data_IF_262895527850
#
_entry.id   IF_262895527850
#
_cell.length_a   1.000
_cell.length_b   1.000
_cell.length_c   1.000
_cell.angle_alpha   90.00
_cell.angle_beta   90.00
_cell.angle_gamma   90.00
#
_symmetry.space_group_name_H-M   'P 1'
#
loop_
_entity.id
_entity.type
_entity.pdbx_description
1 polymer ?
#
# COMPACT_ATOMS: atom_id res chain seq x y z
N UNK A 1 -15.26 -9.27 6.98
CA UNK A 1 -15.25 -8.92 5.42
C UNK A 1 -15.06 -10.32 5.16
N UNK A 2 -14.80 -10.71 4.15
CA UNK A 2 -14.44 -12.02 3.69
C UNK A 2 -12.90 -11.40 3.16
N UNK A 3 -11.91 -11.86 4.35
CA UNK A 3 -10.43 -11.50 3.86
C UNK A 3 -9.66 -13.23 3.22
N UNK A 4 -8.92 -12.54 2.07
CA UNK A 4 -8.42 -13.78 1.42
C UNK A 4 -7.39 -14.28 2.56
N UNK A 5 -7.22 -15.33 2.97
CA UNK A 5 -6.26 -16.10 3.87
C UNK A 5 -4.93 -16.55 2.85
N UNK A 6 -3.90 -16.47 3.02
CA UNK A 6 -2.75 -16.73 2.25
C UNK A 6 -2.59 -18.34 3.06
N UNK A 7 -2.65 -19.34 2.50
CA UNK A 7 -3.06 -20.81 2.76
C UNK A 7 -1.42 -21.24 1.96
N UNK A 8 -0.56 -22.10 2.66
CA UNK A 8 0.20 -23.29 2.25
C UNK A 8 -0.05 -24.36 2.02
N UNK A 9 -0.37 -24.43 0.59
CA UNK A 9 -0.82 -26.43 0.55
C UNK A 9 -0.14 -27.03 0.12
N UNK A 10 -0.01 -28.49 0.11
CA UNK A 10 0.61 -29.37 0.22
C UNK A 10 1.10 -29.53 -1.39
N UNK A 11 2.32 -29.96 -1.44
CA UNK A 11 2.95 -30.14 -3.00
C UNK A 11 3.44 -28.82 -3.42
N UNK A 12 3.74 -27.67 -2.32
CA UNK A 12 4.62 -26.28 -2.90
C UNK A 12 3.44 -25.65 -3.42
N UNK A 13 1.96 -25.73 -3.22
CA UNK A 13 0.63 -24.74 -3.82
C UNK A 13 0.57 -23.79 -2.85
N UNK A 14 0.19 -22.63 -3.03
CA UNK A 14 -0.37 -21.77 -2.33
C UNK A 14 -1.83 -21.23 -2.83
N UNK A 15 -2.07 -20.81 -1.68
CA UNK A 15 -3.69 -20.17 -2.21
C UNK A 15 -3.96 -18.71 -1.56
N UNK A 16 -4.63 -17.76 -2.13
CA UNK A 16 -5.46 -16.90 -1.40
C UNK A 16 -7.08 -17.18 -1.88
N UNK A 17 -7.61 -17.64 -0.25
CA UNK A 17 -8.74 -18.31 0.31
C UNK A 17 -9.64 -17.81 0.39
N UNK A 18 -10.58 -17.35 0.00
CA UNK A 18 -11.62 -16.44 -0.09
C UNK A 18 -13.01 -17.62 0.97
N UNK A 19 -12.95 -18.36 0.23
CA UNK A 19 -14.29 -19.43 1.06
C UNK A 19 -13.73 -21.02 1.51
N UNK A 20 -13.95 -21.50 2.55
CA UNK A 20 -13.74 -22.84 2.98
C UNK A 20 -14.40 -23.25 2.87
N UNK A 21 -14.90 -24.33 2.04
CA UNK A 21 -16.59 -24.51 1.58
C UNK A 21 -16.33 -25.92 2.47
N UNK A 22 -15.27 -26.68 2.55
CA UNK A 22 -14.42 -28.20 3.49
C UNK A 22 -13.42 -28.09 3.79
N UNK A 23 -12.76 -28.26 4.70
CA UNK A 23 -11.86 -29.04 4.95
C UNK A 23 -12.20 -30.09 5.82
N UNK A 24 -11.26 -31.28 5.26
CA UNK A 24 -10.98 -32.58 5.68
C UNK A 24 -9.68 -33.40 5.64
N UNK A 25 -8.89 -34.44 6.35
CA UNK A 25 -8.18 -34.74 5.93
C UNK A 25 -8.13 -35.46 4.72
N UNK A 26 -8.50 -35.56 3.41
CA UNK A 26 -8.75 -36.10 2.50
C UNK A 26 -8.88 -34.92 1.06
N UNK A 27 -9.69 -33.58 1.36
CA UNK A 27 -10.02 -32.65 0.97
C UNK A 27 -9.92 -30.88 1.24
N UNK A 28 -9.79 -30.02 0.02
CA UNK A 28 -9.95 -29.17 0.82
C UNK A 28 -10.59 -28.25 -0.20
N UNK A 29 -11.85 -28.06 0.37
CA UNK A 29 -13.00 -27.21 -1.25
C UNK A 29 -13.26 -25.77 -0.61
N UNK A 30 -12.70 -24.97 -1.72
CA UNK A 30 -12.48 -23.80 -1.59
C UNK A 30 -13.23 -23.07 -2.95
N UNK A 31 -14.01 -21.98 -2.34
CA UNK A 31 -14.69 -21.01 -3.64
C UNK A 31 -14.54 -19.82 -3.77
N UNK A 32 -14.39 -19.02 -4.40
CA UNK A 32 -13.62 -17.94 -5.12
C UNK A 32 -12.27 -17.33 -4.56
N UNK A 33 -11.40 -18.54 -4.89
CA UNK A 33 -10.09 -18.56 -4.33
C UNK A 33 -9.18 -18.57 -5.90
N UNK A 34 -7.80 -18.03 -5.18
CA UNK A 34 -6.44 -18.19 -6.48
C UNK A 34 -5.78 -19.13 -6.04
N UNK A 35 -5.62 -20.41 -6.56
CA UNK A 35 -5.00 -21.48 -6.44
C UNK A 35 -3.00 -21.02 -7.17
N UNK A 36 -1.78 -20.96 -6.74
CA UNK A 36 -0.56 -21.19 -7.64
C UNK A 36 0.30 -21.85 -7.27
N UNK A 37 1.34 -22.36 -8.17
CA UNK A 37 2.57 -23.29 -7.31
C UNK A 37 4.09 -22.59 -8.18
N UNK A 38 4.83 -22.10 -7.43
CA UNK A 38 5.98 -21.79 -7.84
C UNK A 38 6.95 -22.26 -8.23
N UNK A 39 6.91 -23.68 -7.84
CA UNK A 39 7.94 -25.24 -7.96
C UNK A 39 7.37 -25.64 -9.28
N UNK A 40 6.24 -25.82 -10.20
CA UNK A 40 5.68 -25.93 -11.07
C UNK A 40 6.51 -26.42 -12.09
N UNK A 41 7.21 -25.13 -12.87
CA UNK A 41 7.94 -25.25 -14.17
C UNK A 41 7.35 -25.40 -15.45
N UNK A 42 5.72 -25.89 -14.77
CA UNK A 42 5.10 -26.58 -15.79
C UNK A 42 3.41 -26.19 -15.00
N UNK A 43 2.92 -25.95 -16.51
CA UNK A 43 1.34 -25.96 -15.86
C UNK A 43 0.85 -26.61 -14.62
N UNK A 44 -0.23 -26.09 -14.32
CA UNK A 44 -0.75 -27.45 -12.64
C UNK A 44 -1.44 -28.44 -13.54
N UNK A 45 -1.51 -28.72 -14.56
CA UNK A 45 -2.25 -29.52 -15.45
C UNK A 45 -1.55 -31.04 -15.35
N UNK A 46 -0.19 -30.47 -15.43
CA UNK A 46 1.23 -31.35 -15.73
C UNK A 46 1.83 -32.44 -14.12
N UNK A 47 1.49 -31.33 -12.96
CA UNK A 47 1.90 -32.11 -11.46
C UNK A 47 0.73 -33.49 -11.60
N UNK A 48 1.74 -34.31 -11.74
CA UNK A 48 1.33 -35.85 -11.43
C UNK A 48 1.04 -36.00 -9.76
N UNK A 49 1.35 -35.46 -9.06
CA UNK A 49 0.73 -35.39 -7.72
C UNK A 49 -0.34 -35.03 -7.06
N UNK A 50 -1.01 -33.86 -8.22
CA UNK A 50 -2.37 -33.17 -7.54
C UNK A 50 -3.46 -33.18 -8.05
N UNK A 51 -4.40 -33.46 -7.65
CA UNK A 51 -6.03 -34.22 -8.18
C UNK A 51 -7.00 -33.40 -8.08
N UNK A 52 -7.74 -32.59 -8.59
CA UNK A 52 -8.30 -31.12 -7.87
C UNK A 52 -9.58 -31.20 -8.51
N UNK A 53 -11.35 -30.98 -8.53
CA UNK A 53 -12.29 -32.08 -8.69
C UNK A 53 -13.56 -30.71 -8.68
N UNK A 54 -14.57 -31.22 -9.67
CA UNK A 54 -15.90 -30.12 -9.51
C UNK A 54 -16.65 -30.96 -9.04
N UNK A 55 -17.28 -29.89 -8.11
CA UNK A 55 -18.67 -29.90 -7.31
C UNK A 55 -19.81 -29.37 -7.32
N UNK A 56 -19.66 -28.46 -8.43
CA UNK A 56 -21.10 -27.93 -9.19
C UNK A 56 -20.29 -26.40 -9.48
N UNK A 57 -21.15 -24.96 -10.09
CA UNK A 57 -20.84 -24.24 -10.60
C UNK A 57 -20.21 -23.20 -9.81
N UNK A 58 -19.72 -23.64 -8.65
CA UNK A 58 -19.36 -22.49 -7.86
C UNK A 58 -17.90 -22.92 -6.73
N UNK A 59 -17.42 -23.96 -6.93
CA UNK A 59 -16.93 -25.53 -6.10
C UNK A 59 -15.29 -25.57 -6.39
N UNK A 60 -14.33 -25.53 -6.18
CA UNK A 60 -12.81 -26.16 -6.11
C UNK A 60 -12.61 -27.42 -4.78
N UNK A 61 -12.13 -28.57 -5.42
CA UNK A 61 -11.91 -29.16 -4.44
C UNK A 61 -10.45 -30.09 -4.86
N UNK A 62 -9.34 -29.77 -3.51
CA UNK A 62 -8.22 -30.55 -3.77
C UNK A 62 -8.12 -31.76 -2.98
N UNK A 63 -8.04 -32.92 -3.95
CA UNK A 63 -7.70 -33.90 -3.25
C UNK A 63 -6.52 -35.42 -3.60
N UNK A 64 -6.49 -35.89 -2.72
CA UNK A 64 -4.82 -37.02 -3.24
C UNK A 64 -4.97 -37.58 -4.79
N UNK A 65 -5.70 -37.74 -5.04
CA UNK A 65 -6.34 -38.75 -6.53
C UNK A 65 -7.86 -38.40 -6.91
N UNK A 66 -8.22 -37.23 -8.09
CA UNK A 66 -8.69 -37.43 -9.64
C UNK A 66 -9.18 -36.42 -9.97
N UNK A 67 -8.97 -35.76 -11.01
CA UNK A 67 -10.25 -34.11 -11.12
C UNK A 67 -11.60 -34.35 -12.53
N UNK A 68 -12.20 -33.69 -12.25
CA UNK A 68 -13.18 -32.93 -13.22
C UNK A 68 -13.43 -31.03 -12.87
N UNK A 69 -13.24 -30.70 -13.97
CA UNK A 69 -13.22 -28.43 -13.96
C UNK A 69 -14.73 -28.25 -13.71
N UNK A 70 -14.80 -26.73 -12.86
CA UNK A 70 -16.01 -26.11 -12.68
C UNK A 70 -16.25 -24.74 -13.29
N UNK A 71 -17.41 -24.18 -13.02
CA UNK A 71 -17.21 -22.74 -13.23
C UNK A 71 -17.26 -21.56 -11.81
N UNK A 72 -16.99 -21.01 -11.88
CA UNK A 72 -17.17 -19.53 -11.21
C UNK A 72 -16.46 -20.23 -9.38
N UNK A 73 -15.57 -20.72 -9.59
CA UNK A 73 -13.91 -20.40 -8.83
C UNK A 73 -12.54 -20.42 -9.41
N UNK A 74 -11.61 -19.05 -9.17
CA UNK A 74 -10.65 -18.83 -10.08
C UNK A 74 -9.36 -20.42 -9.65
N UNK A 75 -9.58 -21.11 -10.95
CA UNK A 75 -8.63 -21.86 -11.41
C UNK A 75 -9.79 -22.63 -12.68
N UNK A 76 -9.60 -21.66 -13.79
CA UNK A 76 -8.65 -21.98 -15.10
C UNK A 76 -7.80 -20.62 -15.79
N UNK A 77 -6.92 -21.55 -16.04
CA UNK A 77 -5.54 -20.43 -16.34
C UNK A 77 -5.06 -19.69 -15.51
N UNK A 78 -4.09 -20.16 -14.77
CA UNK A 78 -2.88 -20.33 -14.12
C UNK A 78 -2.21 -20.79 -15.90
N UNK A 79 -2.51 -21.42 -17.10
CA UNK A 79 -2.30 -22.60 -17.73
C UNK A 79 -1.22 -22.01 -18.88
N UNK A 80 -0.91 -20.66 -19.29
CA UNK A 80 -0.32 -19.74 -20.06
C UNK A 80 0.65 -18.77 -19.79
N UNK A 81 0.73 -18.56 -18.31
CA UNK A 81 1.71 -17.20 -17.85
C UNK A 81 0.66 -17.28 -16.21
N UNK A 82 2.63 -17.04 -15.08
CA UNK A 82 2.32 -16.69 -14.61
C UNK A 82 1.97 -17.31 -13.14
N UNK A 83 1.57 -19.09 -12.82
CA UNK A 83 1.48 -19.42 -12.07
C UNK A 83 2.71 -20.06 -11.15
N UNK A 84 3.98 -19.65 -12.23
CA UNK A 84 5.09 -20.04 -11.16
C UNK A 84 5.45 -18.66 -10.43
N UNK A 85 4.34 -17.92 -10.01
CA UNK A 85 5.24 -16.35 -9.71
C UNK A 85 3.30 -16.31 -8.61
N UNK A 86 3.94 -15.25 -7.41
CA UNK A 86 2.88 -15.01 -7.10
C UNK A 86 1.71 -14.09 -8.17
N UNK A 87 0.18 -14.44 -8.12
CA UNK A 87 -0.83 -13.67 -8.57
C UNK A 87 -0.44 -12.83 -8.69
N UNK A 88 -0.18 -11.75 -6.63
CA UNK A 88 -0.25 -10.39 -6.42
C UNK A 88 -1.68 -9.77 -6.38
N UNK A 89 -1.86 -9.99 -5.07
CA UNK A 89 -3.73 -9.68 -4.84
C UNK A 89 -3.53 -9.27 -3.50
N UNK A 90 -3.87 -8.00 -3.47
CA UNK A 90 -4.46 -7.51 -2.09
C UNK A 90 -4.82 -8.42 -1.07
N UNK A 91 -4.78 -8.60 0.33
CA UNK A 91 -5.89 -9.47 1.23
C UNK A 91 -6.72 -9.05 1.33
N UNK A 92 -7.66 -8.28 0.82
CA UNK A 92 -8.99 -8.49 0.60
C UNK A 92 -9.68 -8.39 -1.06
N UNK A 93 -8.18 -8.98 -1.89
CA UNK A 93 -8.84 -9.56 -3.13
C UNK A 93 -8.76 -8.96 -4.16
N UNK A 94 -8.29 -7.85 -4.09
CA UNK A 94 -7.95 -6.87 -5.69
C UNK A 94 -6.59 -7.17 -6.23
N UNK A 95 -6.59 -7.50 -7.50
CA UNK A 95 -5.41 -7.76 -8.36
C UNK A 95 -4.51 -6.21 -8.58
N UNK A 96 -3.23 -6.90 -8.20
CA UNK A 96 -2.27 -5.16 -8.15
C UNK A 96 -1.75 -5.21 -9.90
N UNK A 97 -1.26 -3.65 -10.15
CA UNK A 97 -1.08 -3.62 -11.50
C UNK A 97 0.16 -4.25 -12.39
N UNK A 98 0.61 -4.74 -11.62
CA UNK A 98 1.73 -5.67 -12.04
C UNK A 98 1.70 -6.93 -12.29
N UNK A 99 0.53 -7.29 -11.63
CA UNK A 99 0.11 -8.90 -11.35
C UNK A 99 0.59 -9.86 -12.32
N UNK A 100 1.45 -10.98 -12.13
CA UNK A 100 1.36 -12.09 -13.55
C UNK A 100 0.27 -12.93 -14.00
N UNK A 101 -1.13 -12.32 -13.44
CA UNK A 101 -1.99 -13.17 -13.61
C UNK A 101 -2.86 -12.31 -14.59
N UNK A 102 -2.72 -10.80 -15.00
CA UNK A 102 -3.54 -9.77 -15.84
C UNK A 102 -3.16 -10.41 -17.16
N UNK A 103 -4.35 -10.59 -17.98
CA UNK A 103 -4.60 -11.08 -19.40
C UNK A 103 -3.71 -12.44 -19.90
N UNK A 104 -3.53 -13.42 -18.44
CA UNK A 104 -2.95 -14.68 -18.84
C UNK A 104 -3.80 -15.84 -19.25
N UNK A 105 -5.04 -15.18 -18.96
CA UNK A 105 -6.09 -16.44 -18.81
C UNK A 105 -6.41 -17.37 -20.68
N UNK A 106 -7.16 -17.90 -20.91
CA UNK A 106 -7.45 -18.67 -21.82
C UNK A 106 -8.78 -19.36 -22.02
N UNK A 107 -9.36 -19.92 -23.32
CA UNK A 107 -10.67 -19.94 -23.67
C UNK A 107 -11.43 -21.48 -23.21
N UNK A 108 -10.54 -22.14 -22.22
CA UNK A 108 -10.81 -23.56 -22.22
C UNK A 108 -12.32 -23.39 -20.80
N UNK A 109 -13.36 -23.32 -21.02
CA UNK A 109 -14.77 -22.57 -20.49
C UNK A 109 -14.85 -21.92 -19.21
N UNK A 110 -15.26 -20.71 -19.83
CA UNK A 110 -14.82 -19.97 -18.65
C UNK A 110 -15.61 -19.78 -17.67
N UNK A 111 -15.50 -19.16 -16.27
CA UNK A 111 -16.37 -19.37 -15.64
C UNK A 111 -16.39 -17.89 -15.89
N UNK A 112 -18.00 -17.05 -15.69
CA UNK A 112 -18.59 -16.52 -15.77
C UNK A 112 -18.41 -15.00 -15.59
N UNK A 113 -18.02 -15.53 -14.17
CA UNK A 113 -17.45 -14.10 -13.09
C UNK A 113 -16.00 -14.24 -13.17
N UNK A 114 -14.95 -13.13 -12.45
CA UNK A 114 -14.61 -12.76 -12.05
C UNK A 114 -13.94 -13.08 -10.49
N UNK A 115 -12.93 -13.32 -9.99
CA UNK A 115 -12.72 -12.67 -8.45
C UNK A 115 -13.28 -12.34 -8.10
N UNK A 116 -13.72 -11.15 -8.05
CA UNK A 116 -15.03 -9.87 -7.55
C UNK A 116 -16.33 -10.49 -7.54
N UNK A 117 -16.43 -11.66 -8.56
CA UNK A 117 -17.89 -12.00 -8.75
C UNK A 117 -18.83 -11.39 -9.84
N UNK A 118 -17.76 -10.39 -10.59
CA UNK A 118 -18.33 -9.61 -11.90
C UNK A 118 -18.21 -10.15 -13.38
N UNK A 119 -19.56 -9.66 -13.83
CA UNK A 119 -19.80 -10.70 -15.24
C UNK A 119 -18.65 -10.19 -16.19
N UNK A 120 -17.77 -11.30 -16.58
CA UNK A 120 -17.04 -10.75 -18.15
C UNK A 120 -17.26 -10.36 -18.73
N UNK A 121 -16.68 -8.54 -18.89
CA UNK A 121 -16.80 -7.93 -20.50
C UNK A 121 -15.76 -9.16 -21.37
N UNK A 122 -14.72 -9.08 -21.62
CA UNK A 122 -14.03 -10.06 -22.55
C UNK A 122 -13.29 -11.27 -21.85
N UNK A 123 -12.95 -12.20 -22.31
CA UNK A 123 -12.17 -13.35 -21.93
C UNK A 123 -10.75 -13.19 -22.85
N UNK A 124 -9.88 -13.19 -21.86
CA UNK A 124 -9.37 -13.32 -20.49
C UNK A 124 -9.33 -12.41 -19.26
N UNK A 125 -10.16 -12.45 -18.78
CA UNK A 125 -10.23 -11.36 -17.52
C UNK A 125 -10.03 -11.70 -16.29
N UNK A 126 -9.19 -11.62 -15.21
CA UNK A 126 -9.27 -12.29 -13.80
C UNK A 126 -9.81 -10.83 -12.93
N UNK A 127 -10.07 -10.35 -13.71
CA UNK A 127 -10.86 -8.89 -12.44
C UNK A 127 -9.49 -8.05 -12.61
N UNK A 128 -9.17 -8.02 -14.02
CA UNK A 128 -7.90 -6.53 -14.64
C UNK A 128 -8.59 -5.24 -14.92
N UNK A 129 -10.30 -5.32 -14.93
CA UNK A 129 -10.95 -4.12 -14.94
C UNK A 129 -11.07 -3.34 -13.40
N UNK A 130 -11.02 -3.59 -12.64
CA UNK A 130 -11.06 -2.94 -11.09
C UNK A 130 -9.80 -2.26 -10.97
N UNK A 131 -8.61 -1.95 -11.93
CA UNK A 131 -7.28 -1.73 -12.14
C UNK A 131 -7.25 -0.15 -13.06
N UNK A 132 -8.30 0.23 -13.22
CA UNK A 132 -9.21 1.35 -13.77
C UNK A 132 -8.82 2.60 -12.38
N UNK A 133 -7.52 3.50 -12.55
CA UNK A 133 -7.99 4.48 -11.75
C UNK A 133 -8.04 5.76 -12.94
N UNK A 134 -8.84 6.21 -12.25
CA UNK A 134 -9.27 7.59 -13.66
C UNK A 134 -9.09 8.71 -13.31
N UNK A 135 -8.49 8.96 -12.30
CA UNK A 135 -8.28 10.88 -11.71
C UNK A 135 -6.67 10.24 -11.52
N UNK A 136 -5.77 8.88 -11.94
CA UNK A 136 -5.05 8.82 -11.65
C UNK A 136 -4.05 9.12 -10.43
N UNK A 137 -4.40 8.64 -9.15
CA UNK A 137 -4.04 9.64 -7.21
C UNK A 137 -3.14 7.69 -7.18
N UNK A 138 -2.94 6.49 -7.89
CA UNK A 138 -2.81 5.61 -7.81
C UNK A 138 -3.67 4.37 -6.95
N UNK A 139 -4.76 4.71 -6.53
CA UNK A 139 -5.45 4.39 -6.17
C UNK A 139 -6.76 3.31 -7.29
N UNK A 140 -7.40 1.97 -7.51
CA UNK A 140 -8.06 2.19 -8.20
C UNK A 140 -9.62 2.27 -7.93
N UNK A 141 -10.43 2.86 -8.67
CA UNK A 141 -11.71 2.90 -8.78
C UNK A 141 -12.55 2.19 -7.99
N UNK A 142 -12.64 0.94 -8.06
CA UNK A 142 -13.34 -0.38 -7.24
C UNK A 142 -12.99 -0.29 -6.04
N UNK A 143 -11.79 -0.27 -5.48
CA UNK A 143 -11.17 0.12 -4.33
C UNK A 143 -11.90 1.38 -3.23
N UNK A 144 -11.55 2.01 -4.11
CA UNK A 144 -12.09 3.44 -3.57
C UNK A 144 -13.83 3.71 -3.83
N UNK A 145 -14.91 3.76 -4.71
CA UNK A 145 -15.93 3.37 -4.62
C UNK A 145 -16.43 2.00 -3.57
N UNK A 146 -15.75 1.25 -3.21
CA UNK A 146 -16.40 -0.11 -2.16
C UNK A 146 -15.75 0.99 -0.85
N UNK A 147 -14.95 2.09 -0.52
CA UNK A 147 -14.79 2.51 1.06
C UNK A 147 -15.21 3.96 1.14
N UNK A 148 -15.28 4.42 -0.10
CA UNK A 148 -15.77 6.10 0.02
C UNK A 148 -16.53 6.42 -0.70
N UNK A 149 -17.38 5.57 -1.75
CA UNK A 149 -18.35 5.46 -2.94
C UNK A 149 -18.15 6.97 -4.06
N UNK A 150 -16.85 7.37 -4.03
CA UNK A 150 -16.37 7.87 -4.78
C UNK A 150 -15.23 8.09 -5.46
N UNK A 151 -14.24 9.02 -5.76
CA UNK A 151 -13.26 9.29 -6.81
C UNK A 151 -12.52 10.20 -6.10
N UNK A 152 -12.09 10.53 -5.04
CA UNK A 152 -11.79 11.77 -4.72
C UNK A 152 -10.87 12.05 -3.30
N UNK A 153 -10.83 10.47 -2.43
CA UNK A 153 -9.98 10.13 -1.06
C UNK A 153 -8.25 9.87 -1.85
N UNK A 154 -7.53 10.92 -1.89
CA UNK A 154 -6.15 10.25 -2.80
C UNK A 154 -5.20 9.60 -1.74
N UNK A 155 -4.43 8.73 -2.41
CA UNK A 155 -3.39 7.40 -1.90
C UNK A 155 -2.92 8.28 -0.76
N UNK A 156 -2.43 9.37 -0.47
CA UNK A 156 -1.55 10.05 0.32
C UNK A 156 -2.20 10.93 1.77
N UNK A 157 -4.01 9.97 1.91
CA UNK A 157 -5.03 10.80 3.19
C UNK A 157 -4.73 9.31 3.94
N UNK A 158 -4.95 9.89 5.36
CA UNK A 158 -5.37 8.89 6.11
C UNK A 158 -6.79 8.97 6.53
N UNK A 159 -7.74 8.65 5.99
CA UNK A 159 -9.03 9.13 6.65
C UNK A 159 -9.46 8.69 8.27
N UNK A 160 -9.08 8.11 8.71
CA UNK A 160 -9.51 7.08 10.08
C UNK A 160 -8.28 7.93 11.08
N UNK A 161 -7.30 7.88 10.48
CA UNK A 161 -5.86 8.54 11.78
C UNK A 161 -5.34 7.46 12.40
N UNK A 162 -5.35 6.53 11.57
CA UNK A 162 -4.08 5.64 12.37
C UNK A 162 -2.98 5.59 12.04
N UNK A 163 -2.51 6.02 10.93
CA UNK A 163 -1.02 6.65 10.64
C UNK A 163 -0.53 5.79 9.40
N UNK A 164 -1.61 4.99 8.66
CA UNK A 164 -2.07 4.46 7.51
C UNK A 164 -2.54 5.13 6.35
N UNK A 165 -1.52 5.34 5.66
CA UNK A 165 -2.42 6.30 4.08
C UNK A 165 -3.50 4.78 3.19
N UNK A 166 -4.08 5.36 2.52
CA UNK A 166 -5.30 4.84 1.49
C UNK A 166 -4.31 4.11 0.59
N UNK A 167 -3.01 4.19 0.31
CA UNK A 167 -2.01 3.44 -0.67
C UNK A 167 -1.93 2.14 0.02
N UNK A 168 -1.07 2.29 1.47
CA UNK A 168 -0.40 1.57 2.44
C UNK A 168 -1.76 0.52 3.08
N UNK A 169 -3.30 0.90 3.11
CA UNK A 169 -4.24 -0.28 3.03
C UNK A 169 -4.52 -0.62 2.07
N UNK A 170 -4.75 0.00 0.98
CA UNK A 170 -5.09 -0.64 -0.04
C UNK A 170 -3.75 -2.09 -0.55
N UNK A 171 -2.24 -2.02 -0.29
CA UNK A 171 -1.78 -2.87 -0.34
C UNK A 171 -2.17 -4.12 0.87
N UNK A 172 -2.47 -3.16 1.71
CA UNK A 172 -2.52 -3.84 3.25
C UNK A 172 -4.18 -4.74 3.18
N UNK A 173 -4.66 -4.32 2.21
CA UNK A 173 -6.24 -5.26 2.72
C UNK A 173 -6.82 -4.40 3.43
N UNK A 174 -6.32 -3.70 4.10
CA UNK A 174 -7.57 -3.02 5.39
C UNK A 174 -8.41 -2.13 5.24
N UNK A 175 -8.98 -1.87 6.23
CA UNK A 175 -10.35 -0.81 5.89
C UNK A 175 -10.01 0.72 5.84
N UNK A 176 -9.73 1.85 5.16
CA UNK A 176 -9.15 2.89 5.56
C UNK A 176 -10.35 4.05 5.88
N UNK A 177 -11.28 3.33 7.20
CA UNK A 177 -12.58 4.19 7.58
C UNK A 177 -12.09 3.50 8.74
N UNK A 178 -11.66 2.66 9.41
CA UNK A 178 -11.69 1.89 10.51
C UNK A 178 -10.08 1.85 10.99
N UNK A 179 -9.78 2.70 11.69
CA UNK A 179 -8.05 2.37 12.35
C UNK A 179 -7.40 1.19 13.25
N UNK A 180 -8.67 -0.11 12.85
CA UNK A 180 -8.24 -1.57 13.41
C UNK A 180 -9.33 -1.85 12.75
N UNK A 181 -8.98 -2.15 11.51
CA UNK A 181 -10.09 -3.61 10.27
C UNK A 181 -9.92 -4.83 10.66
N UNK A 182 -8.57 -5.33 11.32
CA UNK A 182 -8.00 -7.17 11.59
C UNK A 182 -9.09 -7.66 13.10
N UNK A 183 -8.86 -8.42 13.07
CA UNK A 183 -9.28 -9.33 14.08
C UNK A 183 -8.56 -9.87 15.21
N UNK A 184 -7.25 -9.51 15.02
CA UNK A 184 -6.45 -9.16 16.13
C UNK A 184 -5.91 -8.15 16.55
N UNK A 185 -7.08 -7.01 16.42
CA UNK A 185 -7.70 -5.82 17.16
C UNK A 185 -6.49 -4.75 16.88
N UNK A 186 -5.19 -5.49 16.28
CA UNK A 186 -3.96 -4.51 16.21
C UNK A 186 -4.30 -3.46 15.32
N UNK A 187 -4.03 -1.60 15.26
CA UNK A 187 -4.09 -0.79 14.58
C UNK A 187 -3.30 -1.22 13.16
N UNK A 188 -4.26 -0.40 12.09
CA UNK A 188 -3.92 -1.23 10.36
C UNK A 188 -2.51 -0.96 9.91
N UNK A 189 -1.55 -0.01 10.61
CA UNK A 189 -0.31 0.63 9.87
C UNK A 189 0.29 -0.73 10.45
N UNK A 190 0.35 -0.56 12.08
CA UNK A 190 0.82 -2.14 12.84
C UNK A 190 0.95 -3.12 11.95
N UNK A 191 -0.43 -3.39 11.69
CA UNK A 191 -0.68 -5.09 11.08
C UNK A 191 -0.15 -4.73 9.26
N UNK A 192 -0.10 -4.01 8.42
CA UNK A 192 0.42 -3.73 7.51
C UNK A 192 2.32 -3.28 7.50
N UNK A 193 3.12 -3.66 8.96
CA UNK A 193 4.30 -3.47 8.78
C UNK A 193 4.66 -4.64 9.48
N UNK A 194 3.85 -5.67 9.80
CA UNK A 194 4.08 -7.10 10.26
C UNK A 194 4.00 -7.82 8.83
N UNK A 195 2.88 -7.60 8.14
CA UNK A 195 2.76 -8.36 6.79
C UNK A 195 3.95 -7.68 6.00
N UNK A 196 4.54 -6.84 5.84
CA UNK A 196 5.99 -6.58 5.31
C UNK A 196 7.13 -7.43 5.47
N UNK A 197 7.38 -7.62 6.89
CA UNK A 197 7.88 -8.21 7.56
C UNK A 197 7.96 -9.64 7.49
N UNK A 198 7.04 -10.13 7.16
CA UNK A 198 6.79 -11.45 7.26
C UNK A 198 6.58 -11.86 5.89
N UNK A 199 6.12 -11.20 5.04
CA UNK A 199 6.26 -11.46 3.63
C UNK A 199 6.76 -10.33 2.63
N UNK A 200 8.09 -9.90 2.54
CA UNK A 200 8.42 -9.37 2.08
C UNK A 200 8.25 -9.74 0.84
N UNK A 201 8.30 -10.59 0.05
CA UNK A 201 8.63 -11.13 -1.16
C UNK A 201 6.56 -10.78 -1.56
N UNK A 202 5.88 -10.51 -1.38
CA UNK A 202 4.60 -10.32 -2.09
C UNK A 202 4.82 -9.10 -2.93
N UNK A 203 4.07 -9.18 -4.45
CA UNK A 203 4.10 -8.72 -5.47
C UNK A 203 4.11 -7.02 -5.50
N UNK A 204 2.75 -7.12 -4.34
CA UNK A 204 2.68 -5.28 -4.09
C UNK A 204 3.77 -4.40 -3.23
N UNK A 205 4.02 -5.45 -2.40
CA UNK A 205 5.37 -4.61 -0.95
C UNK A 205 6.38 -4.73 -2.08
N UNK A 206 6.68 -5.48 -2.90
CA UNK A 206 7.55 -5.76 -3.61
C UNK A 206 7.57 -4.27 -4.89
N UNK A 207 7.07 -3.80 -5.31
CA UNK A 207 7.02 -2.76 -6.46
C UNK A 207 7.91 -1.73 -5.79
N UNK A 208 8.53 -0.83 -6.61
CA UNK A 208 9.11 0.51 -6.48
C UNK A 208 9.01 1.45 -6.83
N UNK A 209 7.53 2.18 -7.00
CA UNK A 209 7.50 2.59 -7.38
C UNK A 209 7.24 4.14 -7.90
N UNK A 210 8.18 4.29 -7.23
CA UNK A 210 9.18 5.84 -7.64
C UNK A 210 10.12 5.55 -8.52
N UNK A 211 11.07 4.28 -8.55
CA UNK A 211 12.21 3.90 -8.83
C UNK A 211 13.21 4.16 -8.04
N UNK A 212 13.44 4.82 -7.31
CA UNK A 212 14.81 5.19 -6.40
C UNK A 212 15.51 3.87 -5.46
N UNK A 213 14.94 2.50 -5.83
CA UNK A 213 15.05 1.10 -5.19
C UNK A 213 14.93 0.86 -3.60
N UNK A 214 14.63 1.70 -3.09
CA UNK A 214 13.82 1.74 -1.68
C UNK A 214 11.86 1.14 -2.63
N UNK A 215 11.90 -0.04 -1.71
CA UNK A 215 10.45 -1.19 -2.24
C UNK A 215 9.45 -0.41 -1.25
N UNK A 216 8.10 -0.36 -2.21
CA UNK A 216 6.87 0.53 -1.46
C UNK A 216 6.63 -0.59 -0.11
N UNK A 217 6.80 -1.98 -0.24
CA UNK A 217 6.59 -2.26 1.20
C UNK A 217 7.77 -1.83 3.06
N UNK A 218 8.65 -1.05 2.50
CA UNK A 218 9.68 -1.36 2.89
C UNK A 218 9.74 0.64 3.08
N UNK A 219 9.34 1.72 2.03
CA UNK A 219 8.55 2.69 2.50
C UNK A 219 7.53 2.51 3.59
N UNK A 220 6.35 2.24 3.66
CA UNK A 220 5.42 2.32 4.09
C UNK A 220 6.09 1.97 5.64
N UNK A 221 6.67 1.08 6.16
CA UNK A 221 7.51 0.64 7.50
C UNK A 221 8.52 1.65 7.79
N UNK A 222 8.72 2.42 7.15
CA UNK A 222 9.96 3.56 7.07
C UNK A 222 8.89 4.83 6.92
N UNK A 223 7.66 4.95 6.81
CA UNK A 223 7.07 6.07 7.07
C UNK A 223 7.01 7.20 5.96
N UNK A 224 7.43 6.28 4.57
CA UNK A 224 7.88 6.69 3.89
C UNK A 224 6.51 7.28 2.51
N UNK A 225 6.49 7.71 1.10
CA UNK A 225 5.82 7.60 0.03
C UNK A 225 6.36 7.25 -1.11
N UNK A 226 5.43 6.36 -1.41
CA UNK A 226 5.77 5.01 -2.75
C UNK A 226 5.90 5.90 -3.65
N UNK A 227 5.71 6.90 -3.74
CA UNK A 227 6.08 7.70 -4.76
C UNK A 227 6.64 8.62 -5.19
N UNK A 228 7.57 8.98 -4.22
CA UNK A 228 8.45 10.44 -4.18
C UNK A 228 10.14 9.34 -3.50
N UNK A 229 10.78 9.71 -4.28
CA UNK A 229 12.43 9.23 -3.87
C UNK A 229 13.18 9.76 -3.16
N UNK A 230 12.00 11.29 -2.71
CA UNK A 230 12.83 12.14 -1.39
C UNK A 230 11.40 12.17 -0.78
N UNK A 231 10.88 11.85 0.38
CA UNK A 231 9.78 11.62 0.79
C UNK A 231 9.62 12.85 1.55
N UNK A 232 10.65 13.41 2.43
CA UNK A 232 10.87 14.97 3.21
C UNK A 232 11.83 15.51 2.26
N UNK A 233 11.67 15.76 1.49
CA UNK A 233 12.57 16.70 0.66
C UNK A 233 13.66 17.37 1.25
N UNK A 234 14.27 16.75 1.96
CA UNK A 234 15.72 16.57 2.65
C UNK A 234 16.97 17.08 1.58
N UNK A 235 16.62 16.13 0.69
CA UNK A 235 17.47 16.13 -0.43
C UNK A 235 18.43 14.87 -0.47
N UNK A 236 18.31 14.22 0.97
CA UNK A 236 18.85 12.89 0.68
C UNK A 236 17.74 11.92 0.31
N UNK A 237 17.65 11.11 -0.82
CA UNK A 237 16.76 10.50 -1.10
C UNK A 237 16.46 9.20 -0.30
N UNK A 238 15.31 8.49 -0.44
CA UNK A 238 14.74 7.37 0.46
C UNK A 238 15.63 6.52 1.24
N UNK A 239 15.78 5.77 -0.18
CA UNK A 239 16.98 4.34 -0.09
C UNK A 239 18.12 4.99 0.34
N UNK A 240 18.80 6.34 0.07
CA UNK A 240 19.57 6.46 1.32
C UNK A 240 19.82 6.88 2.60
N UNK A 241 18.62 7.22 2.76
CA UNK A 241 17.96 8.12 4.52
C UNK A 241 18.27 6.38 5.02
N UNK A 242 17.22 5.55 4.39
CA UNK A 242 16.91 4.22 4.80
C UNK A 242 18.45 3.41 5.42
N UNK A 243 19.15 3.62 4.05
CA UNK A 243 20.59 2.72 4.25
C UNK A 243 21.26 3.47 5.68
N UNK A 244 21.14 4.57 5.66
CA UNK A 244 22.12 5.46 6.16
C UNK A 244 21.21 5.04 7.90
N UNK A 245 19.76 4.84 7.92
CA UNK A 245 19.22 4.96 9.12
C UNK A 245 18.64 6.42 10.22
N UNK A 246 18.81 7.27 8.19
CA UNK A 246 18.04 8.57 8.82
C UNK A 246 16.68 8.38 8.52
N UNK A 247 15.61 9.30 8.81
CA UNK A 247 14.16 10.03 8.92
C UNK A 247 13.84 9.79 7.52
N UNK A 248 12.81 8.22 6.82
CA UNK A 248 12.61 8.48 5.73
C UNK A 248 11.19 9.74 5.25
N UNK A 249 10.28 9.44 6.33
CA UNK A 249 8.78 10.26 6.03
C UNK A 249 9.02 11.72 6.70
N UNK A 250 9.89 11.84 6.97
CA UNK A 250 10.15 13.07 7.41
C UNK A 250 9.31 13.75 9.09
N UNK A 251 9.49 12.91 10.17
CA UNK A 251 8.79 12.54 11.64
C UNK A 251 10.24 13.65 11.77
N UNK A 252 9.66 14.33 12.99
CA UNK A 252 9.72 15.05 14.12
C UNK A 252 11.04 14.67 14.36
N UNK A 253 12.10 14.62 13.78
CA UNK A 253 13.85 14.19 13.76
C UNK A 253 14.64 15.01 15.09
N UNK A 254 14.27 16.03 15.92
CA UNK A 254 14.69 16.44 16.78
C UNK A 254 13.82 16.84 17.61
N UNK A 255 12.53 16.41 17.96
CA UNK A 255 11.87 15.87 18.95
C UNK A 255 11.02 17.26 19.29
N UNK A 256 10.88 18.37 18.66
CA UNK A 256 10.60 20.09 18.61
C UNK A 256 9.40 19.95 18.92
N UNK A 257 8.22 18.83 17.73
CA UNK A 257 7.19 19.53 17.65
C UNK A 257 6.57 19.89 16.18
N UNK A 258 7.74 20.07 15.63
CA UNK A 258 7.75 19.97 13.81
C UNK A 258 7.80 19.28 13.07
N UNK A 259 7.09 18.98 12.10
CA UNK A 259 7.37 18.16 11.18
C UNK A 259 8.76 18.88 10.21
N UNK A 260 9.70 18.21 8.87
CA UNK A 260 10.46 18.60 8.54
C UNK A 260 9.81 19.36 7.57
N UNK A 261 8.66 19.64 7.04
CA UNK A 261 8.40 20.11 5.95
C UNK A 261 7.54 21.22 6.71
N UNK A 262 7.00 21.68 7.89
CA UNK A 262 6.58 22.52 8.69
C UNK A 262 7.77 23.83 9.10
N UNK A 263 8.70 22.88 8.91
CA UNK A 263 9.98 23.78 9.36
C UNK A 263 10.53 24.31 7.94
N UNK A 264 10.65 23.67 7.05
CA UNK A 264 11.75 24.73 5.93
C UNK A 264 10.33 25.18 5.96
N UNK A 265 8.71 25.01 5.90
CA UNK A 265 8.17 26.55 5.47
C UNK A 265 8.18 27.83 6.47
N UNK A 266 8.31 26.65 7.85
CA UNK A 266 9.11 28.24 9.15
C UNK A 266 10.14 28.96 8.46
N UNK A 267 11.29 28.06 7.73
CA UNK A 267 12.45 28.83 7.91
C UNK A 267 13.12 28.03 8.83
N UNK A 268 12.72 27.75 10.09
CA UNK A 268 13.57 26.77 10.65
C UNK A 268 14.37 25.62 10.53
N UNK A 269 15.67 25.00 11.24
CA UNK A 269 16.72 24.02 10.82
C UNK A 269 15.77 22.45 11.49
N UNK A 270 15.66 21.67 10.58
CA UNK A 270 14.95 20.57 10.98
C UNK A 270 15.59 19.02 11.64
N UNK A 271 17.51 19.62 11.82
CA UNK A 271 17.89 18.88 12.81
C UNK A 271 18.62 19.60 14.35
N UNK A 272 18.07 20.83 14.44
CA UNK A 272 17.86 21.49 15.82
C UNK A 272 16.94 21.46 16.31
N UNK A 273 16.06 21.40 17.44
CA UNK A 273 14.69 21.65 18.00
C UNK A 273 14.77 23.26 18.48
N UNK A 274 15.81 24.15 18.27
CA UNK A 274 15.83 25.57 18.73
C UNK A 274 16.67 26.35 18.22
N UNK A 275 15.85 26.71 16.71
CA UNK A 275 17.12 27.04 15.31
C UNK A 275 17.74 28.52 16.02
N UNK A 276 17.13 29.34 16.65
CA UNK A 276 17.76 30.39 16.85
C UNK A 276 18.94 30.72 18.07
N UNK A 277 18.35 29.20 19.15
CA UNK A 277 19.50 29.08 20.01
C UNK A 277 18.97 30.10 21.57
N UNK A 278 17.53 30.16 21.78
CA UNK A 278 17.26 31.19 22.53
C UNK A 278 16.71 30.38 23.66
N UNK A 279 16.65 28.97 23.51
CA UNK A 279 16.26 28.31 24.66
C UNK A 279 14.38 27.54 24.83
N UNK A 280 13.95 28.06 23.72
CA UNK A 280 12.47 27.71 23.23
C UNK A 280 12.53 26.95 22.31
N UNK A 281 11.73 26.08 22.34
CA UNK A 281 12.07 25.14 21.21
C UNK A 281 11.30 25.50 19.64
N UNK A 282 11.31 25.25 18.32
CA UNK A 282 10.45 26.26 17.60
C UNK A 282 9.25 25.56 17.28
N UNK A 283 8.64 24.33 17.65
CA UNK A 283 7.43 23.91 17.72
C UNK A 283 6.58 24.60 18.83
N UNK A 284 7.25 25.57 20.03
CA UNK A 284 6.61 26.17 20.61
C UNK A 284 7.15 27.92 20.76
N UNK A 285 7.74 28.17 20.05
CA UNK A 285 8.48 29.67 19.77
C UNK A 285 7.40 30.17 18.74
N UNK A 286 6.95 31.69 19.19
CA UNK A 286 6.15 32.21 17.97
C UNK A 286 6.69 32.98 17.13
N UNK A 287 7.79 33.13 17.73
CA UNK A 287 9.75 33.44 16.46
C UNK A 287 10.58 32.91 16.36
N UNK A 288 10.84 31.70 15.91
CA UNK A 288 11.62 30.63 15.99
C UNK A 288 12.83 30.74 15.42
N UNK A 289 13.06 32.50 14.69
CA UNK A 289 14.11 32.63 13.93
C UNK A 289 14.72 34.24 14.67
N UNK A 290 14.10 34.41 15.55
CA UNK A 290 14.55 35.52 16.73
C UNK A 290 15.16 35.61 17.99
N UNK A 291 16.24 35.06 17.98
CA UNK A 291 17.06 35.08 19.29
C UNK A 291 17.11 35.65 20.97
N UNK A 292 16.01 36.43 20.58
CA UNK A 292 15.97 37.84 21.26
C UNK A 292 14.40 37.63 21.90
N UNK A 293 13.58 36.80 21.61
CA UNK A 293 12.26 36.98 21.83
C UNK A 293 11.26 35.73 21.55
N UNK A 294 10.85 34.78 22.16
CA UNK A 294 10.20 33.35 22.00
C UNK A 294 8.23 34.01 22.16
N UNK A 295 7.80 35.41 23.04
CA UNK A 295 6.54 35.00 23.16
C UNK A 295 6.14 36.60 22.68
N UNK A 296 5.29 36.54 21.92
CA UNK A 296 4.35 37.99 21.31
C UNK A 296 3.91 38.60 23.30
N UNK A 297 5.28 40.25 22.49
CA UNK A 297 4.63 41.10 23.63
C UNK A 297 2.96 41.27 23.81
N UNK A 298 2.51 41.81 25.35
CA UNK A 298 0.90 41.64 25.94
C UNK A 298 0.28 42.91 24.87
N UNK A 299 -1.11 42.35 24.36
CA UNK A 299 -1.71 43.11 23.27
C UNK A 299 -1.20 44.77 24.05
N UNK A 300 -0.75 45.74 23.76
CA UNK A 300 -1.17 47.22 23.99
C UNK A 300 -1.74 48.13 22.57
N UNK A 301 -3.21 47.89 23.78
CA UNK A 301 -4.37 49.13 22.37
C UNK A 301 -3.35 50.38 21.90
N UNK A 302 -2.07 50.54 22.49
CA UNK A 302 -1.69 52.39 22.75
C UNK A 302 -0.05 51.96 21.62
N UNK A 303 0.12 50.86 21.22
CA UNK A 303 1.09 50.27 20.31
C UNK A 303 0.57 51.33 18.87
N UNK A 304 1.55 52.09 18.57
CA UNK A 304 1.09 52.41 17.31
C UNK A 304 2.91 52.39 16.68
N UNK A 305 3.54 52.05 16.98
CA UNK A 305 4.54 51.57 16.61
C UNK A 305 4.90 51.04 15.27
N UNK A 306 4.96 51.24 13.82
CA UNK A 306 4.81 50.49 12.50
C UNK A 306 5.94 49.70 12.92
N UNK A 307 5.30 48.21 11.95
CA UNK A 307 6.38 47.44 11.91
C UNK A 307 7.67 47.85 10.80
N UNK A 308 8.88 47.78 11.24
CA UNK A 308 9.62 47.64 10.33
C UNK A 308 10.21 46.64 9.35
N UNK A 309 10.26 46.34 8.43
CA UNK A 309 10.12 45.67 7.45
C UNK A 309 11.81 45.51 7.03
N UNK A 310 12.44 45.02 7.12
CA UNK A 310 13.49 44.80 6.24
C UNK A 310 13.41 43.35 5.31
N UNK A 311 14.01 44.02 4.09
CA UNK A 311 14.21 43.18 3.05
C UNK A 311 15.53 43.10 2.78
N UNK A 312 16.36 42.12 2.97
CA UNK A 312 17.23 41.31 2.51
C UNK A 312 17.30 41.21 1.07
N UNK A 313 18.36 41.85 0.33
CA UNK A 313 18.83 41.86 -1.26
C UNK A 313 19.86 40.78 -1.20
N UNK A 314 19.51 39.77 -2.06
CA UNK A 314 20.66 39.09 -1.71
C UNK A 314 22.09 39.84 -2.20
N UNK A 315 23.14 39.53 -2.44
CA UNK A 315 24.18 40.34 -2.60
C UNK A 315 24.88 40.17 -4.23
N UNK A 316 24.21 39.16 -4.91
CA UNK A 316 23.83 39.22 -6.08
C UNK A 316 22.69 39.28 -6.74
N UNK A 317 21.60 39.59 -6.08
CA UNK A 317 20.21 40.22 -7.18
C UNK A 317 20.48 41.29 -8.06
N UNK A 318 20.44 40.83 -8.97
CA UNK A 318 19.92 41.75 -10.32
C UNK A 318 18.74 42.21 -10.72
N UNK A 319 17.76 43.14 -10.65
CA UNK A 319 16.81 43.71 -10.80
C UNK A 319 16.51 43.32 -12.31
N UNK A 320 15.62 42.55 -12.55
CA UNK A 320 14.87 42.53 -13.71
C UNK A 320 13.76 43.65 -14.28
N UNK A 321 13.89 44.25 -15.48
CA UNK A 321 13.53 45.68 -15.85
C UNK A 321 11.64 45.41 -16.11
#
# INVERSE_FOLDING_TARGET
>A
MENYQSLQLLGGYYAYVNEIIKEDTSDLVLRNSIVWNPASGEGLLNDSRTNWYYSGPSQFSLANSTVAAGADSIIRNGEYGGIDLDPGVTLDGYIMTNSPAIGHASLAWPALKDIHGETRGLVPDTGADQMVDSDSDHLPDAWEMRWFGNLADSDLQDPDGDGANNYAEFLGGTNPTLAVSNDAGINDLDYIKSLVIENPNRVGFRTDSDGDGLIDGLEIVAGGNSFSGDTNGDGIGDLQAYEAGLSVGGDDVDGDGLDYATEIAMGTNPFLADTDGDGVSDGLDVFPLDPTRWDAPPPDPNDHTPPEIFLDVPENAVPIP
#
